data_IF_180442774690
#
_entry.id   IF_180442774690
#
_cell.length_a   1.000
_cell.length_b   1.000
_cell.length_c   1.000
_cell.angle_alpha   90.00
_cell.angle_beta   90.00
_cell.angle_gamma   90.00
#
_symmetry.space_group_name_H-M   'P 1'
#
loop_
_entity.id
_entity.type
_entity.pdbx_description
1 polymer ?
#
# COMPACT_ATOMS: atom_id res chain seq x y z
N UNK A 1 4.47 43.19 -70.06
CA UNK A 1 5.05 43.32 -68.87
C UNK A 1 4.16 42.69 -67.94
N UNK A 2 4.96 41.43 -67.68
CA UNK A 2 4.66 40.20 -66.44
C UNK A 2 4.47 41.14 -64.97
N UNK A 3 3.75 41.08 -64.06
CA UNK A 3 4.15 41.18 -62.92
C UNK A 3 4.24 39.85 -61.97
N UNK A 4 5.37 40.04 -61.16
CA UNK A 4 5.81 39.63 -60.14
C UNK A 4 4.92 39.06 -59.33
N UNK A 5 4.65 37.94 -58.93
CA UNK A 5 3.72 37.58 -57.17
C UNK A 5 4.86 37.24 -56.61
N UNK A 6 4.65 38.00 -55.12
CA UNK A 6 5.84 37.29 -54.03
C UNK A 6 5.38 35.78 -53.37
N UNK A 7 6.22 35.32 -53.69
CA UNK A 7 6.25 33.66 -52.60
C UNK A 7 5.93 34.16 -51.23
N UNK A 8 5.26 33.75 -50.51
CA UNK A 8 4.46 33.72 -49.29
C UNK A 8 5.32 32.48 -48.63
N UNK A 9 6.85 32.68 -48.16
CA UNK A 9 7.10 31.46 -47.55
C UNK A 9 6.11 30.96 -45.97
N UNK A 10 5.61 30.33 -45.69
CA UNK A 10 5.02 29.63 -44.71
C UNK A 10 6.13 28.94 -43.94
N UNK A 11 6.14 29.53 -42.60
CA UNK A 11 6.67 28.71 -41.53
C UNK A 11 5.63 27.91 -40.47
N UNK A 12 6.03 26.55 -40.61
CA UNK A 12 5.50 25.58 -40.56
C UNK A 12 5.67 25.70 -38.99
N UNK A 13 5.16 26.13 -37.80
CA UNK A 13 6.04 26.11 -36.86
C UNK A 13 5.65 25.11 -36.15
N UNK A 14 5.92 23.52 -36.39
CA UNK A 14 5.81 22.22 -35.49
C UNK A 14 6.08 22.74 -33.72
N UNK A 15 5.19 22.83 -33.26
CA UNK A 15 4.75 22.46 -31.96
C UNK A 15 4.74 20.88 -31.59
N UNK A 16 5.81 20.76 -30.65
CA UNK A 16 6.43 19.20 -30.02
C UNK A 16 5.69 19.18 -28.65
N UNK A 17 4.62 18.93 -28.85
CA UNK A 17 3.57 18.20 -27.57
C UNK A 17 4.66 17.15 -27.17
N UNK A 18 5.12 17.54 -26.18
CA UNK A 18 6.28 17.10 -25.52
C UNK A 18 5.07 16.06 -24.02
N UNK A 19 4.13 15.03 -24.40
CA UNK A 19 3.57 14.44 -23.38
C UNK A 19 4.48 13.73 -22.61
N UNK A 20 5.10 14.75 -21.28
CA UNK A 20 5.28 13.97 -20.21
C UNK A 20 4.20 13.33 -19.71
N UNK A 21 4.63 11.87 -19.38
CA UNK A 21 3.85 10.90 -18.36
C UNK A 21 4.15 11.79 -17.24
N UNK A 22 3.42 12.59 -16.65
CA UNK A 22 3.30 12.83 -15.05
C UNK A 22 2.95 11.25 -14.16
N UNK A 23 4.59 10.79 -13.51
CA UNK A 23 4.34 9.92 -12.94
C UNK A 23 3.73 10.69 -11.34
N UNK A 24 2.70 9.93 -11.18
CA UNK A 24 2.06 10.83 -9.83
C UNK A 24 3.51 10.85 -8.59
N UNK A 25 3.89 11.58 -8.65
CA UNK A 25 5.03 12.07 -7.03
C UNK A 25 4.05 11.07 -6.43
N UNK A 26 4.71 10.09 -5.70
CA UNK A 26 4.82 9.18 -4.40
C UNK A 26 4.52 9.92 -3.60
N UNK A 27 3.39 10.19 -2.66
CA UNK A 27 3.18 11.25 -1.68
C UNK A 27 2.23 10.16 -0.50
N UNK A 28 2.86 10.99 0.60
CA UNK A 28 2.03 10.43 1.93
C UNK A 28 0.67 9.93 1.72
N UNK A 29 -0.59 10.61 0.80
CA UNK A 29 -1.64 10.19 0.76
C UNK A 29 -1.72 8.84 -0.47
N UNK A 30 -0.74 8.63 -0.98
CA UNK A 30 -0.27 7.14 -1.73
C UNK A 30 -0.13 6.00 -1.03
N UNK A 31 0.99 6.65 -0.07
CA UNK A 31 1.59 5.51 1.54
C UNK A 31 0.38 5.00 1.97
N UNK A 32 -0.20 5.98 2.55
CA UNK A 32 -1.76 5.59 3.19
C UNK A 32 -2.76 4.68 2.77
N UNK A 33 -3.06 5.38 1.33
CA UNK A 33 -3.80 3.96 0.23
C UNK A 33 -3.41 3.21 0.26
N UNK A 34 -2.08 2.82 0.03
CA UNK A 34 -1.32 1.28 -0.62
C UNK A 34 -1.63 0.46 1.30
N UNK A 35 -1.31 1.16 1.92
CA UNK A 35 -1.60 0.68 3.13
C UNK A 35 -2.86 0.12 3.43
N UNK A 36 -4.02 1.22 3.29
CA UNK A 36 -5.45 0.81 3.48
C UNK A 36 -6.24 -0.13 2.15
N UNK A 37 -5.24 -0.47 0.95
CA UNK A 37 -5.41 -1.58 0.29
C UNK A 37 -5.05 -2.81 0.87
N UNK A 38 -3.66 -3.12 1.27
CA UNK A 38 -3.59 -4.21 1.67
C UNK A 38 -4.12 -4.55 3.03
N UNK A 39 -4.84 -3.97 3.77
CA UNK A 39 -5.67 -4.32 4.74
C UNK A 39 -7.21 -4.67 4.23
N UNK A 40 -7.62 -3.92 2.88
CA UNK A 40 -9.00 -4.09 2.70
C UNK A 40 -9.20 -5.98 2.03
N UNK A 41 -8.23 -6.46 1.65
CA UNK A 41 -8.19 -7.46 1.13
C UNK A 41 -8.12 -8.73 2.64
N UNK A 42 -8.27 -8.35 3.57
CA UNK A 42 -8.21 -9.44 4.70
C UNK A 42 -9.93 -9.52 5.03
N UNK A 43 -10.64 -9.62 4.65
CA UNK A 43 -11.85 -9.89 4.85
C UNK A 43 -12.15 -10.78 3.83
N UNK A 44 -11.37 -10.88 2.65
CA UNK A 44 -11.39 -11.91 1.52
C UNK A 44 -10.10 -13.18 1.98
N UNK A 45 -9.49 -13.04 2.58
CA UNK A 45 -8.38 -13.79 3.33
C UNK A 45 -9.36 -14.49 5.06
N UNK A 46 -9.83 -14.00 5.38
CA UNK A 46 -10.91 -14.55 6.19
C UNK A 46 -11.90 -15.27 6.03
N UNK A 47 -12.72 -15.41 4.52
CA UNK A 47 -13.40 -15.73 3.88
C UNK A 47 -12.96 -17.07 3.49
N UNK A 48 -11.84 -16.56 2.95
CA UNK A 48 -11.14 -18.34 2.36
C UNK A 48 -10.48 -18.95 3.47
N UNK A 49 -9.65 -18.20 5.00
CA UNK A 49 -9.64 -18.75 5.74
C UNK A 49 -10.74 -19.88 5.98
N UNK A 50 -11.83 -19.12 6.23
CA UNK A 50 -13.31 -20.04 6.85
C UNK A 50 -13.44 -20.93 6.72
N UNK A 51 -14.14 -20.68 5.22
CA UNK A 51 -14.00 -21.95 4.05
C UNK A 51 -13.30 -23.11 4.27
N UNK A 52 -12.19 -22.86 4.47
CA UNK A 52 -11.18 -24.01 4.21
C UNK A 52 -10.51 -24.60 5.82
N UNK A 53 -11.25 -24.37 6.81
CA UNK A 53 -11.02 -24.21 8.06
C UNK A 53 -9.59 -24.17 8.14
N UNK A 54 -9.09 -23.06 8.15
CA UNK A 54 -7.53 -22.79 8.03
C UNK A 54 -7.53 -21.76 9.10
N UNK A 55 -6.47 -21.84 10.13
CA UNK A 55 -6.35 -20.93 10.96
C UNK A 55 -6.33 -19.52 10.56
N UNK A 56 -6.12 -18.18 11.22
CA UNK A 56 -6.08 -16.88 11.02
C UNK A 56 -4.60 -16.85 11.56
N UNK A 57 -3.94 -16.73 11.78
CA UNK A 57 -2.42 -17.37 12.04
C UNK A 57 -1.69 -18.24 11.29
N UNK A 58 -0.67 -17.68 10.97
CA UNK A 58 0.08 -18.66 9.48
C UNK A 58 1.54 -17.92 9.84
N UNK A 59 2.29 -18.70 10.75
CA UNK A 59 3.55 -18.08 11.38
C UNK A 59 4.50 -17.60 10.15
N UNK A 60 4.36 -19.12 9.33
CA UNK A 60 5.17 -19.22 8.52
C UNK A 60 5.53 -18.00 7.49
N UNK A 61 3.68 -17.89 6.86
CA UNK A 61 4.00 -16.65 6.03
C UNK A 61 4.08 -15.31 6.08
N UNK A 62 3.73 -15.41 7.92
CA UNK A 62 4.15 -14.10 9.01
C UNK A 62 5.86 -13.67 8.70
N UNK A 63 6.55 -14.24 8.87
CA UNK A 63 7.68 -14.80 9.10
C UNK A 63 8.32 -14.25 7.16
N UNK A 64 7.91 -14.90 6.10
CA UNK A 64 8.19 -14.61 4.85
C UNK A 64 8.09 -12.96 4.87
N UNK A 65 7.10 -12.44 5.09
CA UNK A 65 6.71 -11.39 5.09
C UNK A 65 7.81 -9.92 5.90
N UNK A 66 8.15 -10.45 7.09
CA UNK A 66 8.62 -9.93 7.82
C UNK A 66 10.10 -9.64 7.16
N UNK A 67 10.93 -11.13 6.60
CA UNK A 67 12.28 -11.16 5.83
C UNK A 67 12.28 -10.30 4.70
N UNK A 68 11.02 -10.58 3.75
CA UNK A 68 10.81 -9.73 1.95
C UNK A 68 10.73 -8.19 2.75
N UNK A 69 9.96 -7.49 4.04
CA UNK A 69 9.97 -5.96 4.18
C UNK A 69 11.23 -5.54 4.77
N UNK A 70 12.22 -6.14 5.52
CA UNK A 70 13.47 -6.07 5.67
C UNK A 70 14.27 -5.83 4.53
N UNK A 71 14.70 -7.12 3.92
CA UNK A 71 15.83 -7.19 2.61
C UNK A 71 15.25 -6.06 2.03
N UNK A 72 13.71 -5.69 1.33
CA UNK A 72 13.41 -4.55 0.60
C UNK A 72 14.14 -3.05 1.39
N UNK A 73 13.77 -3.29 2.90
CA UNK A 73 13.64 -1.86 3.46
C UNK A 73 15.37 -1.20 3.47
N UNK A 74 16.23 -2.09 3.79
CA UNK A 74 17.56 -2.55 3.33
C UNK A 74 18.06 -1.94 1.56
N UNK A 75 17.19 -2.42 0.97
CA UNK A 75 18.14 -2.04 -0.61
C UNK A 75 17.08 -0.98 -0.94
N UNK A 76 16.56 -0.20 -0.33
CA UNK A 76 16.03 1.10 -0.25
C UNK A 76 16.60 2.43 0.59
N UNK A 77 17.52 1.85 1.60
CA UNK A 77 18.15 2.15 2.57
C UNK A 77 17.39 3.11 3.76
N UNK A 78 16.70 2.30 3.87
CA UNK A 78 15.84 1.92 5.06
C UNK A 78 16.03 1.61 6.18
N UNK A 79 15.56 1.90 7.99
CA UNK A 79 16.76 0.92 8.45
C UNK A 79 15.64 -0.35 8.60
N UNK A 80 16.13 -1.44 8.36
CA UNK A 80 15.49 -2.94 8.78
C UNK A 80 14.32 -3.15 9.70
N UNK A 81 14.61 -3.25 11.00
CA UNK A 81 14.36 -2.88 12.18
C UNK A 81 12.91 -2.36 12.67
N UNK A 82 13.14 -0.82 12.11
CA UNK A 82 11.82 0.30 11.74
C UNK A 82 11.06 -0.66 10.86
N UNK A 83 11.33 -0.91 9.86
CA UNK A 83 10.01 -1.57 9.01
C UNK A 83 9.60 -2.84 9.62
N UNK A 84 10.75 -4.05 10.07
CA UNK A 84 9.66 -5.24 10.66
C UNK A 84 9.12 -4.45 11.55
N UNK A 85 8.78 -3.68 12.63
CA UNK A 85 7.85 -3.41 13.64
C UNK A 85 6.87 -2.61 12.87
N UNK A 86 6.78 -1.80 11.70
CA UNK A 86 5.56 -1.29 10.50
C UNK A 86 4.76 -2.85 10.55
N UNK A 87 5.37 -3.73 9.92
CA UNK A 87 4.58 -4.62 9.30
C UNK A 87 4.65 -5.42 10.60
N UNK A 88 4.83 -5.70 11.63
CA UNK A 88 4.31 -6.51 12.61
C UNK A 88 3.17 -5.55 13.04
N UNK A 89 3.21 -4.64 13.25
CA UNK A 89 1.98 -3.78 13.29
C UNK A 89 0.88 -4.31 12.17
N UNK A 90 1.05 -4.13 10.83
CA UNK A 90 0.45 -4.13 10.09
C UNK A 90 -0.31 -5.77 9.95
N UNK A 91 0.40 -6.95 10.30
CA UNK A 91 -0.16 -7.73 10.09
C UNK A 91 -0.60 -8.15 11.64
N UNK A 92 -1.00 -7.35 12.61
CA UNK A 92 -1.77 -7.51 13.53
C UNK A 92 -3.03 -6.77 13.37
N UNK A 93 -3.21 -5.93 12.59
CA UNK A 93 -4.50 -5.24 11.79
C UNK A 93 -5.07 -6.07 11.17
N UNK A 94 -4.33 -6.52 10.20
CA UNK A 94 -4.53 -7.60 9.23
C UNK A 94 -5.65 -8.89 10.05
N UNK A 95 -4.78 -9.68 11.09
CA UNK A 95 -5.36 -10.37 12.34
C UNK A 95 -6.80 -10.06 12.78
N UNK A 96 -6.70 -8.96 13.30
CA UNK A 96 -7.88 -8.47 13.89
C UNK A 96 -8.90 -8.26 13.00
N UNK A 97 -8.42 -7.95 11.63
CA UNK A 97 -10.02 -7.81 10.48
C UNK A 97 -10.34 -8.96 10.30
N UNK A 98 -9.55 -10.08 10.21
CA UNK A 98 -9.35 -11.62 9.50
C UNK A 98 -10.45 -12.45 11.18
N UNK A 99 -10.32 -12.19 12.06
CA UNK A 99 -10.79 -12.56 13.64
C UNK A 99 -12.37 -12.26 13.57
N UNK A 100 -12.39 -10.79 13.58
CA UNK A 100 -13.58 -10.28 13.47
C UNK A 100 -14.61 -10.73 12.11
N UNK A 101 -14.33 -10.77 11.03
CA UNK A 101 -14.91 -11.11 9.91
C UNK A 101 -15.33 -12.56 10.09
N UNK A 102 -14.24 -13.53 10.59
CA UNK A 102 -14.88 -15.00 10.59
C UNK A 102 -15.78 -15.05 11.47
N UNK A 103 -15.85 -13.83 12.84
CA UNK A 103 -16.56 -14.11 13.45
C UNK A 103 -18.01 -13.94 13.03
N UNK A 104 -18.10 -12.79 12.47
CA UNK A 104 -19.40 -12.61 11.58
C UNK A 104 -20.30 -13.83 10.77
N UNK A 105 -18.98 -14.36 10.16
CA UNK A 105 -19.35 -15.62 9.44
C UNK A 105 -19.97 -16.61 9.63
N UNK A 106 -19.98 -16.54 11.63
CA UNK A 106 -20.94 -17.54 12.53
C UNK A 106 -22.23 -17.06 12.12
N UNK A 107 -22.84 -16.19 11.62
CA UNK A 107 -24.04 -15.95 11.65
C UNK A 107 -24.60 -15.58 10.22
N UNK A 108 -23.81 -15.40 9.17
CA UNK A 108 -24.06 -14.89 7.43
C UNK A 108 -23.63 -16.06 6.73
N UNK A 109 -24.10 -16.30 5.67
CA UNK A 109 -23.49 -17.19 4.44
C UNK A 109 -22.42 -16.44 4.14
N UNK A 110 -21.38 -17.64 4.26
CA UNK A 110 -19.83 -17.50 3.83
C UNK A 110 -20.18 -17.17 1.92
N UNK A 111 -19.33 -16.22 1.67
CA UNK A 111 -19.63 -15.45 0.17
C UNK A 111 -19.09 -16.72 -0.42
N UNK A 112 -19.38 -17.26 -1.96
CA UNK A 112 -19.56 -18.04 -2.62
C UNK A 112 -18.37 -17.66 -3.94
N UNK A 113 -17.49 -16.69 -3.29
CA UNK A 113 -16.74 -15.87 -3.75
C UNK A 113 -15.09 -16.99 -4.39
N UNK A 114 -15.08 -17.35 -5.48
CA UNK A 114 -13.92 -18.57 -5.48
C UNK A 114 -13.15 -17.78 -6.26
N UNK A 115 -11.92 -16.99 -4.73
CA UNK A 115 -11.23 -16.71 -4.78
C UNK A 115 -9.97 -17.43 -4.02
N UNK A 116 -8.83 -17.77 -5.35
CA UNK A 116 -7.66 -18.27 -4.58
C UNK A 116 -6.92 -17.42 -3.50
N UNK A 117 -6.57 -18.20 -2.53
CA UNK A 117 -5.67 -17.23 -2.24
C UNK A 117 -4.20 -16.98 -2.40
N UNK A 118 -3.35 -18.02 -2.87
CA UNK A 118 -2.40 -18.10 -3.43
C UNK A 118 -2.32 -17.86 -4.57
N UNK A 119 -2.92 -18.00 -5.41
CA UNK A 119 -2.93 -17.18 -6.73
C UNK A 119 -3.51 -16.33 -7.07
N UNK A 120 -4.33 -15.84 -6.41
CA UNK A 120 -5.18 -14.17 -6.59
C UNK A 120 -4.58 -13.54 -5.39
N UNK A 121 -4.45 -13.76 -4.03
CA UNK A 121 -4.50 -12.37 -2.79
C UNK A 121 -3.24 -12.13 -3.16
N UNK A 122 -2.34 -13.43 -2.27
CA UNK A 122 -0.79 -13.51 -2.07
C UNK A 122 -0.17 -12.64 -3.00
N UNK A 123 0.03 -12.91 -4.10
CA UNK A 123 0.71 -11.82 -5.23
C UNK A 123 0.60 -10.45 -4.77
N UNK A 124 -0.66 -10.04 -4.79
CA UNK A 124 -1.05 -8.74 -4.77
C UNK A 124 -0.70 -8.25 -3.08
N UNK A 125 -0.77 -9.07 -2.50
CA UNK A 125 -0.90 -8.51 -0.89
C UNK A 125 1.14 -8.50 -1.25
N UNK A 126 1.90 -9.07 -1.91
CA UNK A 126 3.56 -9.33 -1.98
C UNK A 126 3.49 -7.61 -2.50
N UNK A 127 3.14 -7.61 -3.72
CA UNK A 127 3.06 -5.98 -4.39
C UNK A 127 3.06 -5.11 -4.10
N UNK A 128 1.65 -5.06 -2.75
CA UNK A 128 1.78 -4.07 -2.15
C UNK A 128 2.86 -3.97 -0.88
N UNK A 129 3.00 -4.66 -0.40
CA UNK A 129 4.24 -4.35 0.50
C UNK A 129 6.03 -4.29 -0.10
N UNK A 130 5.61 -4.37 -1.19
CA UNK A 130 6.69 -3.33 -2.23
C UNK A 130 6.59 -2.54 -1.99
N UNK A 131 5.21 -2.23 -2.87
CA UNK A 131 5.13 -0.56 -2.71
C UNK A 131 4.73 0.14 -1.33
N UNK A 132 4.49 -0.49 -0.75
CA UNK A 132 4.86 0.34 0.72
C UNK A 132 5.74 0.64 0.91
N UNK A 133 6.68 -0.12 1.09
CA UNK A 133 8.08 0.54 1.50
C UNK A 133 9.08 1.58 0.23
N UNK A 134 8.41 0.86 -0.83
CA UNK A 134 9.24 1.86 -2.28
C UNK A 134 8.50 3.16 -1.75
N UNK A 135 7.66 3.53 -1.13
CA UNK A 135 6.47 4.76 -0.76
C UNK A 135 6.85 5.05 0.29
N UNK A 136 7.19 4.57 1.47
CA UNK A 136 8.27 5.12 2.57
C UNK A 136 9.59 5.77 1.84
N UNK A 137 10.41 5.01 1.90
CA UNK A 137 11.59 5.36 0.53
C UNK A 137 11.66 6.76 0.14
N UNK A 138 10.63 7.10 -0.72
CA UNK A 138 9.93 8.02 -1.31
C UNK A 138 9.64 9.26 -0.53
N UNK A 139 8.68 8.87 0.22
CA UNK A 139 8.32 9.77 1.41
C UNK A 139 9.52 10.51 2.04
N UNK A 140 10.41 9.63 3.04
CA UNK A 140 11.98 10.00 3.69
C UNK A 140 12.76 10.42 2.75
N UNK A 141 13.05 10.26 1.62
CA UNK A 141 14.13 10.81 1.21
C UNK A 141 13.47 12.45 0.93
N UNK A 142 12.24 12.95 0.59
CA UNK A 142 11.81 14.32 0.57
C UNK A 142 11.93 15.33 1.96
N UNK A 143 12.31 14.35 2.60
CA UNK A 143 12.41 15.59 3.59
C UNK A 143 10.92 15.49 4.42
N UNK A 144 10.23 14.69 3.96
CA UNK A 144 8.58 14.93 4.19
C UNK A 144 8.39 13.92 5.52
N UNK A 145 9.09 14.16 6.67
CA UNK A 145 8.76 12.90 8.07
C UNK A 145 7.39 13.36 8.02
N UNK A 146 6.73 11.75 8.13
CA UNK A 146 5.09 11.20 8.75
C UNK A 146 5.65 12.10 10.21
N UNK A 147 4.40 12.75 10.50
CA UNK A 147 4.41 13.52 11.35
C UNK A 147 2.81 13.51 12.27
N UNK A 148 2.91 14.00 13.36
CA UNK A 148 1.48 13.16 14.19
C UNK A 148 0.55 14.61 13.60
N UNK A 149 0.26 15.25 13.11
CA UNK A 149 -0.26 16.07 12.12
C UNK A 149 -0.92 15.62 11.22
N UNK A 150 -0.55 14.54 10.55
CA UNK A 150 -0.92 13.30 9.40
C UNK A 150 -2.18 12.20 9.86
N UNK A 151 -2.18 12.42 11.44
CA UNK A 151 -2.96 11.39 12.20
C UNK A 151 -4.12 11.69 11.73
N UNK A 152 -4.93 12.18 11.24
CA UNK A 152 -6.22 12.64 11.14
C UNK A 152 -6.53 11.77 9.63
N UNK A 153 -5.77 12.37 8.90
CA UNK A 153 -5.65 11.78 7.39
C UNK A 153 -5.32 10.50 7.08
N UNK A 154 -4.52 9.99 7.71
CA UNK A 154 -4.32 8.54 7.50
C UNK A 154 -5.51 7.59 8.56
N UNK A 155 -5.74 8.31 9.51
CA UNK A 155 -7.20 7.55 9.93
C UNK A 155 -8.55 7.44 9.04
N UNK A 156 -8.82 8.57 8.42
CA UNK A 156 -9.77 8.86 7.31
C UNK A 156 -9.24 7.86 6.04
N UNK A 157 -8.45 7.66 5.52
CA UNK A 157 -7.86 6.99 4.47
C UNK A 157 -8.53 4.93 5.11
N UNK A 158 -7.88 4.49 6.43
CA UNK A 158 -8.21 3.27 7.02
C UNK A 158 -9.88 3.46 6.91
N UNK A 159 -10.63 2.96 6.08
CA UNK A 159 -12.37 2.67 6.09
C UNK A 159 -12.46 1.43 6.02
N UNK A 160 -11.71 0.78 6.89
CA UNK A 160 -11.90 -0.76 7.34
C UNK A 160 -13.02 -0.78 8.50
N UNK A 161 -14.18 -1.32 8.72
CA UNK A 161 -15.37 -0.79 9.18
C UNK A 161 -14.87 -2.15 10.52
N UNK A 162 -14.04 -2.97 9.94
CA UNK A 162 -13.43 -4.46 11.09
C UNK A 162 -12.10 -3.80 11.77
N UNK A 163 -11.36 -2.56 11.58
CA UNK A 163 -10.31 -1.98 12.36
C UNK A 163 -11.57 -1.17 13.68
N UNK A 164 -11.20 -1.03 15.05
CA UNK A 164 -10.98 -0.37 15.86
C UNK A 164 -10.00 0.86 15.60
N UNK A 165 -10.22 2.00 16.40
CA UNK A 165 -9.49 3.00 16.60
C UNK A 165 -8.04 3.16 17.27
N UNK A 166 -8.22 2.01 17.90
CA UNK A 166 -6.70 1.76 18.80
C UNK A 166 -5.31 0.42 17.67
N UNK A 167 -6.33 -0.05 16.96
CA UNK A 167 -5.26 -0.69 15.61
C UNK A 167 -4.98 0.25 15.02
N UNK A 168 -6.10 1.27 14.47
CA UNK A 168 -5.19 2.41 13.74
C UNK A 168 -4.54 3.33 14.09
N UNK A 169 -4.35 3.93 15.64
CA UNK A 169 -3.19 4.04 16.22
C UNK A 169 -1.97 3.46 16.25
N UNK A 170 -2.30 1.92 16.51
CA UNK A 170 -0.64 1.51 16.73
C UNK A 170 -0.39 1.09 15.21
N UNK A 171 -1.17 1.37 14.03
CA UNK A 171 -0.27 0.77 12.90
C UNK A 171 0.34 2.49 12.57
N UNK A 172 -0.49 3.84 13.34
CA UNK A 172 0.23 5.36 12.67
C UNK A 172 1.55 5.35 13.52
N UNK A 173 1.67 5.20 15.10
CA UNK A 173 2.85 4.96 15.58
C UNK A 173 3.59 4.14 15.36
N UNK A 174 3.52 2.47 14.50
CA UNK A 174 4.37 1.95 14.28
C UNK A 174 4.90 2.98 12.47
N UNK A 175 4.05 3.80 12.63
CA UNK A 175 4.87 4.40 11.14
C UNK A 175 5.25 5.27 11.06
N UNK A 176 5.27 6.22 12.46
CA UNK A 176 6.09 7.26 12.45
C UNK A 176 7.76 6.81 13.11
N UNK A 177 7.52 5.84 13.39
CA UNK A 177 9.15 4.98 13.92
C UNK A 177 9.73 4.61 12.78
N UNK A 178 9.01 4.25 11.40
CA UNK A 178 10.01 4.20 10.21
C UNK A 178 11.07 5.37 9.96
N UNK A 179 12.25 4.99 9.57
CA UNK A 179 13.58 5.84 9.35
C UNK A 179 14.72 5.29 8.05
N UNK A 180 15.27 6.12 7.96
CA UNK A 180 16.11 5.84 6.96
C UNK A 180 17.41 5.26 7.72
N UNK A 181 18.45 4.16 6.91
CA UNK A 181 19.36 3.60 7.50
C UNK A 181 20.33 4.67 7.72
N UNK A 182 21.11 4.91 8.90
CA UNK A 182 22.66 6.03 9.21
C UNK A 182 23.79 6.04 7.87
#
# INVERSE_FOLDING_TARGET
>A
VPAKQPICLSVILSALIFSGTIHGAATEPSLFQAIAERLSYMEDVGAYKAQNKIPVEDVEREKIVLSNAKELAAAHGLDPDSMERFFIAQISAAKAIQYRYKAELLTREIPTRPIDLQSDIRPELDRLSSDIVELFATVLQRRSAITEERRERFMSALQNRLLVEAEKDALFDAMLEVRRSQ
#
